data_IF_192590289513
#
_entry.id   IF_192590289513
#
_cell.length_a   1.000
_cell.length_b   1.000
_cell.length_c   1.000
_cell.angle_alpha   90.00
_cell.angle_beta   90.00
_cell.angle_gamma   90.00
#
_symmetry.space_group_name_H-M   'P 1'
#
loop_
_entity.id
_entity.type
_entity.pdbx_description
1 polymer ?
#
# COMPACT_ATOMS: atom_id res chain seq x y z
N UNK A 1 5.45 -11.47 19.32
CA UNK A 1 5.48 -11.06 18.34
C UNK A 1 4.14 -11.79 17.73
N UNK A 2 3.54 -10.76 16.39
CA UNK A 2 2.24 -11.10 16.35
C UNK A 2 2.45 -11.48 14.63
N UNK A 3 3.15 -11.71 14.24
CA UNK A 3 4.06 -12.44 13.20
C UNK A 3 4.69 -13.57 13.12
N UNK A 4 4.97 -14.07 14.49
CA UNK A 4 5.55 -15.42 14.22
C UNK A 4 5.53 -16.17 13.43
N UNK A 5 6.34 -16.72 12.77
CA UNK A 5 6.60 -18.10 11.77
C UNK A 5 5.82 -17.76 10.38
N UNK A 6 4.93 -16.10 10.36
CA UNK A 6 4.78 -15.78 9.33
C UNK A 6 5.32 -15.77 7.98
N UNK A 7 4.90 -15.70 6.73
CA UNK A 7 5.63 -15.85 5.63
C UNK A 7 5.29 -14.41 4.87
N UNK A 8 5.63 -13.49 4.68
CA UNK A 8 4.83 -11.82 4.33
C UNK A 8 5.55 -11.70 2.70
N UNK A 9 5.26 -11.62 1.72
CA UNK A 9 5.51 -10.92 0.45
C UNK A 9 5.22 -9.56 0.48
N UNK A 10 6.47 -8.57 0.30
CA UNK A 10 6.68 -6.95 0.00
C UNK A 10 6.51 -6.89 -1.08
N UNK A 11 5.37 -6.23 -1.93
CA UNK A 11 5.74 -5.19 -2.92
C UNK A 11 6.02 -3.84 -2.63
N UNK A 12 6.46 -3.14 -3.62
CA UNK A 12 6.45 -1.65 -3.68
C UNK A 12 8.12 -1.10 -2.76
N UNK A 13 8.74 -1.91 -2.17
CA UNK A 13 10.02 -1.62 -1.60
C UNK A 13 10.78 -0.69 -2.37
N UNK A 14 10.96 0.69 -2.50
CA UNK A 14 11.40 1.78 -3.07
C UNK A 14 13.11 2.02 -2.79
N UNK A 15 12.56 2.15 -1.86
CA UNK A 15 13.35 2.62 -0.60
C UNK A 15 13.69 3.03 0.44
N UNK A 16 14.25 3.72 1.60
CA UNK A 16 13.98 3.38 2.95
C UNK A 16 13.34 4.78 3.22
N UNK A 17 12.48 5.43 2.28
CA UNK A 17 11.52 6.15 3.25
C UNK A 17 10.26 6.00 2.75
N UNK A 18 10.43 5.03 1.60
CA UNK A 18 8.68 4.05 1.23
C UNK A 18 7.50 3.30 2.45
N UNK A 19 6.36 3.99 1.90
CA UNK A 19 5.74 3.46 3.14
C UNK A 19 6.16 1.64 3.53
N UNK A 20 6.17 0.65 2.73
CA UNK A 20 6.81 -0.58 2.77
C UNK A 20 7.92 -1.23 3.35
N UNK A 21 8.78 0.01 3.52
CA UNK A 21 9.72 0.22 4.34
C UNK A 21 9.51 -0.08 5.96
N UNK A 22 8.52 0.73 6.45
CA UNK A 22 7.95 0.85 7.74
C UNK A 22 7.11 -0.16 7.84
N UNK A 23 6.75 -0.56 6.95
CA UNK A 23 5.57 -2.31 7.10
C UNK A 23 6.89 -3.04 6.71
N UNK A 24 7.87 -3.35 6.32
CA UNK A 24 8.33 -4.14 6.32
C UNK A 24 9.36 -3.96 7.91
N UNK A 25 9.74 -3.12 8.24
CA UNK A 25 10.21 -2.93 9.37
C UNK A 25 9.57 -3.62 10.98
N UNK A 26 8.44 -3.13 10.68
CA UNK A 26 7.39 -3.75 12.13
C UNK A 26 7.74 -4.67 11.63
N UNK A 27 7.11 -5.67 10.24
CA UNK A 27 6.78 -7.17 10.37
C UNK A 27 7.74 -7.89 10.76
N UNK A 28 8.81 -7.28 10.42
CA UNK A 28 10.53 -7.98 10.78
C UNK A 28 10.60 -8.20 12.31
N UNK A 29 10.39 -7.16 12.99
CA UNK A 29 9.85 -6.76 14.52
C UNK A 29 9.02 -8.08 15.31
N UNK A 30 8.17 -8.03 14.37
CA UNK A 30 7.16 -8.61 14.81
C UNK A 30 7.19 -10.56 14.49
N UNK A 31 8.24 -10.61 13.81
CA UNK A 31 8.62 -12.24 13.78
C UNK A 31 8.12 -12.91 12.34
N UNK A 32 8.25 -11.56 11.21
CA UNK A 32 7.65 -12.63 9.93
C UNK A 32 9.37 -12.40 9.49
N UNK A 33 8.80 -13.73 8.51
CA UNK A 33 9.94 -14.02 7.15
C UNK A 33 9.43 -13.28 6.18
N UNK A 34 10.45 -12.29 5.58
CA UNK A 34 9.92 -11.32 4.44
C UNK A 34 10.68 -11.74 3.43
N UNK A 35 9.91 -11.67 2.13
CA UNK A 35 10.03 -11.88 0.91
C UNK A 35 9.42 -10.40 0.05
N UNK A 36 10.48 -10.05 -0.96
CA UNK A 36 10.05 -8.70 -1.87
C UNK A 36 10.14 -8.84 -3.02
N UNK A 37 9.10 -8.13 -4.06
CA UNK A 37 9.28 -8.10 -5.40
C UNK A 37 9.93 -7.00 -5.78
N UNK A 38 10.85 -6.37 -6.76
CA UNK A 38 10.87 -5.53 -7.87
C UNK A 38 11.11 -4.80 -9.03
N UNK A 39 10.82 -4.47 -9.30
CA UNK A 39 10.28 -4.20 -10.80
C UNK A 39 11.60 -4.29 -11.89
N UNK A 40 12.73 -3.81 -11.37
CA UNK A 40 13.80 -3.68 -12.49
C UNK A 40 15.10 -3.30 -12.08
N UNK A 41 16.44 -3.41 -11.95
CA UNK A 41 17.75 -3.32 -11.74
C UNK A 41 17.81 -2.32 -10.85
N UNK A 42 17.07 -1.14 -11.02
CA UNK A 42 17.70 -0.18 -10.52
C UNK A 42 16.85 0.02 -8.95
N UNK A 43 15.91 -0.83 -9.28
CA UNK A 43 14.80 -0.85 -7.96
C UNK A 43 15.68 -1.67 -7.25
N UNK A 44 16.43 -2.85 -7.54
CA UNK A 44 17.18 -3.94 -6.78
C UNK A 44 18.52 -3.62 -6.11
N UNK A 45 19.35 -2.64 -7.04
CA UNK A 45 20.30 -2.20 -6.19
C UNK A 45 19.78 -1.29 -4.74
N UNK A 46 18.62 -0.73 -4.89
CA UNK A 46 18.19 0.14 -3.34
C UNK A 46 17.69 -0.99 -2.32
N UNK A 47 17.24 -1.79 -3.02
CA UNK A 47 16.22 -2.99 -2.35
C UNK A 47 17.11 -3.49 -1.52
N UNK A 48 18.31 -4.24 -1.84
CA UNK A 48 18.98 -5.45 -1.46
C UNK A 48 19.44 -5.04 0.18
N UNK A 49 20.23 -4.00 -0.03
CA UNK A 49 20.59 -3.62 1.50
C UNK A 49 19.32 -3.56 2.54
N UNK A 50 18.32 -3.57 1.86
CA UNK A 50 17.10 -2.99 3.31
C UNK A 50 16.41 -4.48 2.68
N UNK A 51 16.37 -5.15 2.05
CA UNK A 51 16.01 -6.89 2.48
C UNK A 51 16.98 -7.59 3.62
N UNK A 52 18.42 -7.23 3.28
CA UNK A 52 19.26 -7.78 4.40
C UNK A 52 18.99 -7.00 5.71
N UNK A 53 19.02 -6.04 6.10
CA UNK A 53 18.65 -5.27 6.93
C UNK A 53 16.89 -5.91 7.72
N UNK A 54 15.92 -6.67 6.93
CA UNK A 54 14.79 -7.22 7.29
C UNK A 54 15.20 -8.54 7.60
N UNK A 55 16.67 -9.40 7.32
CA UNK A 55 17.09 -10.38 7.26
C UNK A 55 16.63 -11.45 6.11
N UNK A 56 16.48 -10.75 5.25
CA UNK A 56 15.59 -11.89 3.90
C UNK A 56 16.53 -11.35 2.61
N UNK A 57 16.70 -12.71 1.93
CA UNK A 57 17.73 -13.06 0.29
C UNK A 57 16.25 -13.29 -0.41
N UNK A 58 15.40 -13.13 0.06
CA UNK A 58 14.32 -13.56 -1.52
C UNK A 58 13.83 -12.12 -2.04
N UNK A 59 14.47 -12.13 -3.13
CA UNK A 59 13.88 -10.84 -4.20
C UNK A 59 13.83 -11.24 -5.14
N UNK A 60 12.61 -10.88 -5.79
CA UNK A 60 11.78 -11.59 -7.02
C UNK A 60 11.78 -10.33 -7.72
N UNK A 61 12.10 -10.36 -9.43
CA UNK A 61 10.99 -9.25 -9.97
C UNK A 61 10.49 -9.59 -10.31
N UNK A 62 9.48 -8.57 -10.95
CA UNK A 62 7.88 -8.56 -10.80
C UNK A 62 7.78 -7.14 -11.29
N UNK A 63 7.00 -7.07 -12.55
CA UNK A 63 6.61 -5.82 -12.89
C UNK A 63 5.07 -5.98 -13.38
N UNK A 64 4.16 -5.09 -12.21
CA UNK A 64 2.73 -5.59 -12.14
C UNK A 64 2.22 -5.15 -13.61
N UNK A 65 2.38 -3.96 -14.54
CA UNK A 65 1.87 -4.23 -15.45
C UNK A 65 2.05 -5.52 -16.69
N UNK A 66 2.20 -6.13 -16.56
CA UNK A 66 2.62 -7.67 -17.12
C UNK A 66 2.28 -9.09 -16.47
N UNK A 67 0.83 -9.37 -16.65
CA UNK A 67 0.25 -10.45 -16.33
C UNK A 67 1.52 -11.73 -16.18
N UNK A 68 2.48 -11.89 -17.78
CA UNK A 68 2.98 -12.61 -17.58
C UNK A 68 4.52 -12.59 -16.53
N UNK A 69 4.74 -11.24 -16.20
CA UNK A 69 5.84 -10.75 -15.23
C UNK A 69 5.34 -11.53 -13.86
N UNK A 70 4.15 -11.25 -13.40
CA UNK A 70 3.43 -11.26 -12.27
C UNK A 70 3.71 -13.01 -11.98
N UNK A 71 3.42 -13.95 -13.25
CA UNK A 71 2.98 -15.09 -13.02
C UNK A 71 4.00 -15.87 -12.97
N UNK A 72 5.32 -15.10 -13.38
CA UNK A 72 6.65 -15.78 -13.42
C UNK A 72 7.15 -15.31 -11.86
N UNK A 73 6.80 -14.63 -11.41
CA UNK A 73 7.60 -13.89 -10.00
C UNK A 73 6.45 -14.65 -8.87
N UNK A 74 5.64 -15.40 -9.25
CA UNK A 74 4.72 -16.51 -8.50
C UNK A 74 5.52 -17.81 -8.53
N UNK A 75 6.07 -18.02 -9.91
CA UNK A 75 6.82 -19.22 -10.27
C UNK A 75 8.31 -19.52 -9.51
N UNK A 76 9.20 -17.94 -9.15
CA UNK A 76 10.13 -17.53 -8.99
C UNK A 76 10.28 -18.14 -7.09
N UNK A 77 8.90 -17.19 -6.66
CA UNK A 77 8.30 -17.80 -5.17
C UNK A 77 8.15 -19.06 -4.67
N UNK A 78 7.66 -19.53 -5.46
CA UNK A 78 7.08 -20.68 -5.30
C UNK A 78 8.52 -21.72 -4.90
N UNK A 79 9.40 -21.59 -5.40
CA UNK A 79 11.19 -22.08 -5.50
C UNK A 79 11.76 -21.92 -4.16
N UNK A 80 11.10 -20.99 -3.40
CA UNK A 80 11.63 -20.59 -2.25
C UNK A 80 10.83 -21.11 -0.78
N UNK A 81 9.36 -20.67 -1.30
CA UNK A 81 8.29 -20.76 -0.14
C UNK A 81 7.28 -21.89 -1.11
N UNK A 82 6.99 -23.28 -0.32
CA UNK A 82 5.95 -23.93 -0.82
C UNK A 82 4.40 -23.15 -0.73
N UNK A 83 4.47 -22.31 0.30
CA UNK A 83 3.01 -21.38 0.89
C UNK A 83 3.55 -20.67 1.68
N UNK A 84 2.90 -19.35 1.49
CA UNK A 84 2.85 -18.15 2.51
C UNK A 84 1.46 -17.37 2.93
N UNK A 85 1.76 -16.63 3.96
CA UNK A 85 0.48 -16.41 4.35
C UNK A 85 -0.07 -14.65 4.48
N UNK A 86 0.41 -14.31 3.07
CA UNK A 86 -0.15 -13.00 2.34
C UNK A 86 0.63 -11.78 1.78
N UNK A 87 0.40 -11.07 1.17
CA UNK A 87 0.81 -10.06 0.75
C UNK A 87 0.62 -8.33 1.00
N UNK A 88 1.82 -7.47 0.99
CA UNK A 88 1.29 -6.20 1.30
C UNK A 88 1.55 -5.61 -0.24
N UNK A 89 0.32 -5.27 -0.89
CA UNK A 89 0.69 -4.27 -2.16
C UNK A 89 0.95 -2.92 -1.75
N UNK A 90 1.85 -2.12 -2.00
CA UNK A 90 2.24 -1.08 -1.74
C UNK A 90 2.98 -0.69 -3.28
N UNK A 91 2.02 -0.61 -4.02
CA UNK A 91 2.43 0.19 -5.30
C UNK A 91 1.04 1.07 -5.47
N UNK A 92 1.54 2.18 -6.53
CA UNK A 92 0.30 3.18 -6.77
C UNK A 92 1.65 3.62 -8.10
N UNK A 93 0.82 4.53 -8.84
CA UNK A 93 1.57 5.19 -9.95
C UNK A 93 0.31 5.67 -10.96
N UNK A 94 0.87 6.88 -11.63
CA UNK A 94 0.03 7.59 -12.58
C UNK A 94 1.02 8.46 -13.13
N UNK A 95 0.89 8.70 -14.57
CA UNK A 95 1.97 9.56 -14.95
C UNK A 95 1.72 11.49 -14.58
N UNK A 96 2.69 11.92 -14.10
CA UNK A 96 2.93 13.02 -13.43
C UNK A 96 1.86 14.68 -14.24
N UNK A 97 1.79 14.21 -15.40
CA UNK A 97 1.12 15.34 -16.12
C UNK A 97 -0.41 14.88 -16.52
N UNK A 98 -0.78 13.73 -15.51
CA UNK A 98 -2.23 13.22 -14.96
C UNK A 98 -3.01 13.97 -13.56
N UNK A 99 -2.05 14.64 -12.97
CA UNK A 99 -1.79 14.35 -11.41
C UNK A 99 -1.95 16.28 -11.00
N UNK A 100 -1.18 17.11 -12.17
CA UNK A 100 -1.01 18.60 -11.92
C UNK A 100 -2.13 19.26 -12.63
N UNK A 101 -2.80 20.21 -12.55
CA UNK A 101 -3.91 20.83 -13.02
C UNK A 101 -5.69 20.60 -12.94
N UNK A 102 -6.37 21.05 -13.98
CA UNK A 102 -7.90 20.85 -13.53
C UNK A 102 -7.99 19.74 -14.26
N UNK A 103 -8.80 18.69 -13.08
CA UNK A 103 -8.89 17.61 -13.62
C UNK A 103 -9.54 16.66 -14.92
N UNK A 104 -10.36 17.92 -15.39
CA UNK A 104 -10.77 17.64 -16.98
C UNK A 104 -10.34 18.02 -17.77
N UNK A 105 -9.42 18.72 -17.76
CA UNK A 105 -8.09 19.80 -18.52
C UNK A 105 -7.00 18.35 -18.93
N UNK A 106 -6.54 17.89 -17.81
CA UNK A 106 -5.72 17.25 -17.09
C UNK A 106 -5.48 15.55 -18.24
N UNK A 107 -6.61 14.99 -17.35
CA UNK A 107 -7.34 13.60 -17.47
C UNK A 107 -7.47 13.16 -19.01
N UNK A 108 -6.01 12.10 -19.45
CA UNK A 108 -6.12 11.61 -20.88
C UNK A 108 -6.88 10.23 -20.23
N UNK A 109 -7.97 9.73 -21.83
CA UNK A 109 -7.73 7.78 -21.78
C UNK A 109 -6.55 7.11 -21.43
N UNK A 110 -5.29 7.25 -21.64
CA UNK A 110 -4.07 6.86 -21.47
C UNK A 110 -3.95 6.53 -20.15
N UNK A 111 -3.64 7.77 -19.73
CA UNK A 111 -3.03 8.60 -18.44
C UNK A 111 -4.27 7.42 -16.92
N UNK A 112 -5.54 7.66 -17.32
CA UNK A 112 -6.51 6.92 -16.93
C UNK A 112 -6.52 5.45 -16.59
N UNK A 113 -5.88 4.99 -17.57
CA UNK A 113 -5.95 3.26 -17.95
C UNK A 113 -4.35 2.98 -17.47
N UNK A 114 -3.77 3.55 -17.69
CA UNK A 114 -2.21 3.40 -16.64
C UNK A 114 -2.45 3.43 -14.95
N UNK A 115 -3.24 4.63 -14.39
CA UNK A 115 -3.03 4.74 -13.37
C UNK A 115 -3.79 3.85 -13.06
N UNK A 116 -5.17 3.33 -13.55
CA UNK A 116 -5.78 2.15 -12.69
C UNK A 116 -5.40 0.80 -12.89
N UNK A 117 -4.65 0.59 -14.15
CA UNK A 117 -4.04 -0.94 -14.27
C UNK A 117 -3.08 -0.85 -13.14
N UNK A 118 -1.70 0.21 -12.70
CA UNK A 118 -0.58 -0.24 -12.16
C UNK A 118 -1.51 0.08 -10.31
N UNK A 119 -2.26 1.07 -10.04
CA UNK A 119 -2.84 1.23 -9.04
C UNK A 119 -3.87 0.79 -8.30
N UNK A 120 -4.79 0.07 -8.99
CA UNK A 120 -5.87 -0.99 -8.90
C UNK A 120 -6.00 -2.11 -9.03
N UNK A 121 -5.58 -2.83 -10.59
CA UNK A 121 -5.87 -4.11 -11.03
C UNK A 121 -4.91 -5.12 -10.87
N UNK A 122 -3.40 -4.34 -10.81
CA UNK A 122 -2.40 -5.03 -9.71
C UNK A 122 -2.68 -5.69 -8.69
N UNK A 123 -3.28 -4.83 -7.60
CA UNK A 123 -3.72 -5.78 -6.71
C UNK A 123 -4.81 -7.32 -6.47
N UNK A 124 -5.49 -6.78 -7.65
CA UNK A 124 -6.43 -8.08 -8.33
C UNK A 124 -5.53 -8.92 -8.86
N UNK A 125 -4.81 -8.76 -9.69
CA UNK A 125 -3.63 -9.74 -10.50
C UNK A 125 -2.58 -10.42 -9.93
N UNK A 126 -2.35 -9.57 -8.56
CA UNK A 126 -1.37 -10.20 -7.54
C UNK A 126 -2.37 -10.86 -6.82
N UNK A 127 -3.47 -10.98 -6.38
CA UNK A 127 -3.91 -11.94 -5.39
C UNK A 127 -5.05 -12.99 -6.46
N UNK A 128 -4.90 -13.11 -7.75
CA UNK A 128 -5.14 -14.05 -8.21
C UNK A 128 -3.79 -14.83 -9.18
N UNK A 129 -2.92 -14.88 -8.90
CA UNK A 129 -1.54 -15.25 -9.18
C UNK A 129 -0.90 -15.88 -7.71
N UNK A 130 -1.27 -15.32 -6.69
CA UNK A 130 -0.86 -15.60 -5.17
C UNK A 130 -1.42 -17.00 -4.73
N UNK A 131 -2.96 -16.61 -5.02
CA UNK A 131 -4.22 -17.75 -4.57
C UNK A 131 -3.86 -19.75 -4.68
N UNK A 132 -3.09 -19.84 -5.15
CA UNK A 132 -2.47 -21.55 -5.72
C UNK A 132 -1.96 -21.73 -4.32
N UNK A 133 -0.94 -20.56 -3.87
CA UNK A 133 0.33 -20.57 -2.60
C UNK A 133 -0.15 -20.04 -1.40
N UNK A 134 -1.34 -19.51 -0.78
CA UNK A 134 -2.00 -19.14 0.07
C UNK A 134 -1.97 -19.84 1.29
N UNK A 135 -1.42 -20.02 2.70
CA UNK A 135 -1.93 -20.98 3.64
C UNK A 135 -3.27 -20.60 3.89
N UNK A 136 -3.92 -21.32 4.61
CA UNK A 136 -4.90 -20.64 5.16
C UNK A 136 -4.58 -20.10 6.53
N UNK A 137 -5.95 -19.06 6.49
CA UNK A 137 -5.70 -17.81 7.25
C UNK A 137 -4.82 -16.95 7.20
N UNK A 138 -4.62 -16.68 5.60
CA UNK A 138 -3.95 -15.89 5.53
C UNK A 138 -4.12 -14.46 5.21
N UNK A 139 -3.94 -13.31 4.86
CA UNK A 139 -4.15 -11.53 4.94
C UNK A 139 -3.33 -10.95 3.43
N UNK A 140 -4.47 -10.29 2.65
CA UNK A 140 -4.22 -9.55 2.10
C UNK A 140 -4.30 -8.18 2.41
N UNK A 141 -2.91 -7.58 1.56
CA UNK A 141 -3.41 -6.05 2.22
C UNK A 141 -3.03 -4.76 0.90
N UNK A 142 -3.57 -3.72 1.28
CA UNK A 142 -2.88 -2.76 0.28
C UNK A 142 -3.06 -1.33 0.35
N UNK A 143 -2.58 -0.18 0.37
CA UNK A 143 -2.55 0.85 0.74
C UNK A 143 -2.77 1.94 -0.73
N UNK A 144 -4.18 3.10 0.02
CA UNK A 144 -5.19 3.55 0.17
C UNK A 144 -4.74 5.04 0.28
N UNK A 145 -5.62 6.01 0.00
CA UNK A 145 -5.33 7.45 0.47
C UNK A 145 -6.74 7.96 0.59
N UNK A 146 -6.92 8.98 1.91
CA UNK A 146 -8.20 9.91 1.52
C UNK A 146 -8.89 10.27 0.38
N UNK A 147 -7.71 10.46 -0.54
CA UNK A 147 -8.17 10.66 -1.64
C UNK A 147 -9.43 10.03 -2.99
N UNK A 148 -9.81 8.79 -2.05
CA UNK A 148 -10.24 7.82 -2.94
C UNK A 148 -11.71 8.00 -2.94
N UNK A 149 -12.43 9.03 -1.68
CA UNK A 149 -13.63 9.31 -1.24
C UNK A 149 -13.64 10.60 -0.96
N UNK A 150 -12.42 11.53 -0.83
CA UNK A 150 -12.59 13.41 -0.94
C UNK A 150 -11.75 13.51 -2.39
N UNK A 151 -12.14 14.70 -2.55
CA UNK A 151 -11.28 15.20 -3.70
C UNK A 151 -10.29 15.95 -2.93
N UNK A 152 -8.90 15.47 -3.62
CA UNK A 152 -7.44 15.99 -3.00
C UNK A 152 -6.81 16.51 -4.02
N UNK A 153 -6.87 18.15 -3.88
CA UNK A 153 -5.63 18.44 -5.26
C UNK A 153 -4.81 17.98 -5.79
N UNK A 154 -4.31 18.35 -6.96
CA UNK A 154 -3.29 17.85 -7.36
C UNK A 154 -2.73 15.73 -7.55
N UNK A 155 -4.01 15.50 -7.19
CA UNK A 155 -4.11 13.90 -7.10
C UNK A 155 -4.93 13.25 -8.39
N UNK A 156 -5.73 14.25 -8.53
CA UNK A 156 -6.73 13.71 -9.94
C UNK A 156 -7.14 12.12 -10.72
N UNK A 157 -6.63 11.71 -11.54
CA UNK A 157 -6.77 10.47 -11.68
C UNK A 157 -6.22 9.33 -10.82
N UNK A 158 -5.30 9.74 -9.67
CA UNK A 158 -4.84 8.83 -8.85
C UNK A 158 -6.01 8.69 -7.64
N UNK A 159 -6.65 9.41 -6.97
CA UNK A 159 -7.86 9.40 -6.34
C UNK A 159 -8.92 8.68 -7.39
N UNK A 160 -9.60 8.58 -8.39
CA UNK A 160 -10.16 7.37 -8.98
C UNK A 160 -9.38 6.02 -8.90
N UNK A 161 -8.25 5.59 -9.40
CA UNK A 161 -7.40 4.69 -9.32
C UNK A 161 -7.79 4.00 -7.44
N UNK A 162 -7.49 5.31 -6.28
CA UNK A 162 -7.59 4.32 -5.70
C UNK A 162 -9.21 4.62 -4.71
N UNK A 163 -10.11 4.99 -5.48
CA UNK A 163 -11.80 4.54 -5.36
C UNK A 163 -11.71 3.16 -5.55
N UNK A 164 -11.32 2.88 -7.01
CA UNK A 164 -11.62 2.01 -7.49
C UNK A 164 -10.64 0.40 -6.52
N UNK A 165 -9.47 1.08 -6.42
CA UNK A 165 -8.90 -0.19 -5.55
C UNK A 165 -9.15 -0.10 -3.91
N UNK A 166 -10.50 0.37 -3.10
CA UNK A 166 -11.20 0.54 -2.27
C UNK A 166 -12.67 -0.35 -2.31
N UNK A 167 -12.52 -0.21 -3.87
CA UNK A 167 -13.37 -0.94 -4.11
C UNK A 167 -13.30 -2.78 -4.34
N UNK A 168 -11.87 -2.70 -4.85
CA UNK A 168 -11.44 -3.75 -5.32
C UNK A 168 -11.22 -4.75 -3.69
N UNK A 169 -10.85 -4.31 -3.10
CA UNK A 169 -10.53 -4.81 -1.49
C UNK A 169 -11.75 -5.52 -0.92
N UNK A 170 -13.05 -4.58 -1.15
CA UNK A 170 -14.03 -5.73 -1.03
C UNK A 170 -14.81 -6.42 -1.63
N UNK A 171 -14.57 -6.31 -2.95
CA UNK A 171 -14.85 -7.71 -3.72
C UNK A 171 -13.96 -8.83 -3.97
N UNK A 172 -12.12 -8.40 -3.30
CA UNK A 172 -11.23 -9.74 -3.00
C UNK A 172 -11.92 -9.94 -2.06
N UNK A 173 -11.88 -9.69 -0.78
CA UNK A 173 -12.71 -10.24 0.51
C UNK A 173 -14.01 -11.16 0.47
N UNK A 174 -14.82 -10.63 -0.27
CA UNK A 174 -15.99 -11.17 -0.56
C UNK A 174 -15.57 -12.67 -2.00
N UNK A 175 -14.80 -12.67 -2.43
CA UNK A 175 -14.65 -13.73 -3.10
C UNK A 175 -13.43 -14.58 -2.60
N UNK A 176 -12.30 -14.10 -1.43
CA UNK A 176 -11.05 -15.00 -1.20
C UNK A 176 -11.81 -15.64 0.37
N UNK A 177 -13.14 -14.82 0.65
CA UNK A 177 -13.28 -15.39 2.23
C UNK A 177 -13.78 -16.41 2.73
N UNK A 178 -14.33 -17.49 1.59
CA UNK A 178 -14.36 -18.83 1.83
C UNK A 178 -13.81 -19.72 1.44
N UNK A 179 -12.40 -19.23 1.31
CA UNK A 179 -10.64 -19.65 1.03
C UNK A 179 -10.03 -19.25 2.64
N UNK A 180 -11.05 -18.85 3.37
CA UNK A 180 -10.32 -17.97 4.62
C UNK A 180 -9.00 -17.01 4.87
N UNK A 181 -9.14 -16.35 3.43
CA UNK A 181 -7.82 -15.17 2.98
C UNK A 181 -9.29 -13.93 3.28
N UNK A 182 -8.24 -12.80 4.59
CA UNK A 182 -8.73 -11.75 4.71
C UNK A 182 -7.82 -11.04 3.75
N UNK A 183 -8.91 -9.89 3.16
CA UNK A 183 -8.29 -8.71 2.43
C UNK A 183 -8.82 -6.68 2.92
N UNK A 184 -7.84 -6.13 3.48
CA UNK A 184 -8.10 -5.26 3.92
C UNK A 184 -7.11 -4.16 3.28
N UNK A 185 -7.63 -2.83 3.52
CA UNK A 185 -6.68 -1.75 3.12
C UNK A 185 -6.32 -0.83 4.43
N UNK A 186 -5.27 -0.23 4.42
CA UNK A 186 -4.84 1.22 5.06
C UNK A 186 -4.65 2.41 4.45
N UNK A 187 -5.90 3.34 4.69
CA UNK A 187 -5.46 4.76 4.09
C UNK A 187 -4.43 5.55 4.88
N UNK A 188 -3.56 5.34 4.38
CA UNK A 188 -2.52 6.27 5.12
C UNK A 188 -2.66 7.28 5.43
N UNK A 189 -1.97 8.56 6.22
CA UNK A 189 -2.19 9.97 5.95
C UNK A 189 -0.91 10.09 5.22
N UNK A 190 -0.81 11.42 4.61
CA UNK A 190 0.68 12.01 3.70
C UNK A 190 1.99 11.97 4.67
N UNK A 191 2.96 10.83 4.18
CA UNK A 191 3.92 10.79 4.81
C UNK A 191 5.25 11.46 3.18
N UNK A 192 5.98 11.94 3.65
CA UNK A 192 7.01 12.22 2.95
C UNK A 192 8.25 11.09 2.14
N UNK A 193 7.59 10.35 1.60
CA UNK A 193 7.98 9.63 0.73
C UNK A 193 8.45 9.97 -0.87
N UNK A 194 9.23 9.25 -1.86
CA UNK A 194 9.68 9.61 -3.40
C UNK A 194 8.69 10.02 -3.47
N UNK A 195 7.81 9.11 -3.95
CA UNK A 195 6.43 8.75 -4.90
C UNK A 195 5.63 10.08 -4.60
N UNK A 196 5.08 10.64 -3.23
CA UNK A 196 4.67 11.78 -2.64
C UNK A 196 5.60 13.15 -2.92
N UNK A 197 6.88 13.13 -3.13
CA UNK A 197 7.59 13.94 -3.58
C UNK A 197 7.81 14.50 -4.99
N UNK A 198 6.80 14.24 -5.68
CA UNK A 198 6.37 14.71 -7.33
C UNK A 198 5.03 14.63 -7.23
N UNK A 199 4.40 14.99 -6.00
CA UNK A 199 2.86 15.82 -5.83
C UNK A 199 3.78 17.71 -5.99
N UNK A 200 2.65 18.76 -6.41
CA UNK A 200 3.21 19.96 -6.20
C UNK A 200 2.53 20.52 -4.87
N UNK A 201 3.70 20.96 -4.44
CA UNK A 201 3.29 21.35 -3.06
C UNK A 201 3.10 20.75 -2.23
N UNK A 202 3.73 19.59 -1.96
CA UNK A 202 3.26 18.70 -0.62
C UNK A 202 3.71 19.07 0.39
N UNK A 203 4.59 19.97 0.55
CA UNK A 203 4.75 20.38 2.20
C UNK A 203 3.79 21.15 2.58
N UNK A 204 2.90 22.26 1.83
CA UNK A 204 1.79 22.72 1.98
C UNK A 204 0.91 21.95 2.90
N UNK A 205 0.48 20.59 1.87
CA UNK A 205 -0.33 19.94 2.03
C UNK A 205 -0.03 18.97 3.53
N UNK A 206 1.08 18.56 3.96
CA UNK A 206 1.60 18.22 5.29
C UNK A 206 1.45 19.40 6.33
N UNK A 207 1.64 20.43 5.96
CA UNK A 207 1.13 21.39 7.02
C UNK A 207 -0.42 22.00 7.37
N UNK A 208 -1.17 21.61 5.99
CA UNK A 208 -2.51 21.63 6.06
C UNK A 208 -3.07 20.12 6.72
N UNK A 209 -2.56 19.40 6.50
CA UNK A 209 -3.14 18.55 7.70
C UNK A 209 -2.74 18.27 9.06
N UNK A 210 -1.43 18.25 9.16
CA UNK A 210 -0.94 18.68 10.46
C UNK A 210 -2.05 19.46 11.09
N UNK A 211 -2.27 21.23 11.01
CA UNK A 211 -3.09 21.84 11.03
C UNK A 211 -4.99 21.19 11.49
N UNK A 212 -5.10 20.07 10.46
CA UNK A 212 -6.44 19.50 10.77
C UNK A 212 -6.32 18.28 11.47
N UNK A 213 -5.64 17.55 11.09
CA UNK A 213 -5.89 16.40 12.13
C UNK A 213 -5.50 16.68 13.97
N UNK A 214 -6.63 15.58 14.40
CA UNK A 214 -6.81 16.11 15.77
C UNK A 214 -5.29 15.78 16.60
N UNK A 215 -4.54 14.80 16.07
CA UNK A 215 -2.88 14.57 16.78
C UNK A 215 -2.28 16.27 16.47
N UNK A 216 -2.41 16.68 16.15
CA UNK A 216 -1.90 17.96 15.39
C UNK A 216 -0.28 17.52 14.39
N UNK A 217 -0.25 16.46 13.73
CA UNK A 217 0.67 15.81 13.19
C UNK A 217 0.55 14.94 11.90
N UNK A 218 1.42 14.88 10.59
CA UNK A 218 1.67 13.76 10.16
C UNK A 218 1.23 12.19 10.22
N UNK A 219 1.41 11.03 10.38
CA UNK A 219 1.89 10.29 10.78
C UNK A 219 3.60 9.63 9.94
N UNK A 220 3.63 8.64 10.70
CA UNK A 220 5.03 7.87 9.72
C UNK A 220 4.69 6.24 9.35
N UNK A 221 5.94 6.00 8.68
CA UNK A 221 5.76 5.06 7.98
C UNK A 221 5.99 3.78 8.80
N UNK A 222 6.61 4.17 10.03
CA UNK A 222 6.23 2.96 11.77
C UNK A 222 4.70 3.06 11.95
N UNK A 223 3.67 3.71 11.58
CA UNK A 223 2.62 3.72 12.69
C UNK A 223 2.01 3.11 11.83
N UNK A 224 1.86 2.99 9.95
CA UNK A 224 1.40 2.48 9.00
C UNK A 224 1.82 1.16 8.87
N UNK A 225 3.35 0.90 9.69
CA UNK A 225 3.97 -0.51 9.93
C UNK A 225 3.16 -1.50 10.89
N UNK A 226 2.92 -0.51 11.96
CA UNK A 226 2.58 -1.48 13.21
C UNK A 226 1.40 -1.42 12.62
N UNK A 227 -0.06 -0.67 12.14
CA UNK A 227 -1.15 -1.16 11.64
C UNK A 227 -1.02 -2.73 10.88
N UNK A 228 -0.43 -2.05 9.86
CA UNK A 228 -0.31 -3.45 8.54
C UNK A 228 0.04 -4.61 9.63
N UNK A 229 1.08 -5.19 10.47
CA UNK A 229 1.81 -6.05 11.09
C UNK A 229 0.48 -6.44 11.86
N UNK A 230 -0.44 -5.94 12.35
CA UNK A 230 -1.63 -6.18 13.32
C UNK A 230 -2.78 -6.82 12.37
N UNK A 231 -3.51 -6.33 11.39
CA UNK A 231 -4.16 -6.78 9.90
C UNK A 231 -3.71 -7.92 9.45
N UNK A 232 -2.43 -8.22 9.33
CA UNK A 232 -1.79 -9.23 9.02
C UNK A 232 -1.79 -10.24 9.75
N UNK A 233 -2.10 -9.91 10.84
CA UNK A 233 -1.99 -10.98 12.08
C UNK A 233 -3.19 -11.74 12.38
N UNK A 234 -3.39 -12.94 13.33
CA UNK A 234 -4.17 -13.47 13.70
C UNK A 234 -5.45 -12.96 14.88
N UNK A 235 -4.75 -11.75 15.47
CA UNK A 235 -5.48 -10.38 16.35
C UNK A 235 -6.55 -9.29 15.48
N UNK A 236 -6.26 -10.12 13.81
CA UNK A 236 -7.05 -9.16 12.68
C UNK A 236 -8.44 -10.61 12.21
N UNK A 237 -8.22 -11.89 12.89
CA UNK A 237 -9.27 -12.52 12.17
C UNK A 237 -10.35 -12.43 11.99
N UNK A 238 -11.17 -11.61 12.68
CA UNK A 238 -12.43 -10.86 12.28
C UNK A 238 -13.01 -9.68 11.51
N UNK A 239 -11.57 -9.32 11.07
CA UNK A 239 -11.38 -8.24 9.70
C UNK A 239 -10.96 -8.41 8.52
N UNK A 240 -12.11 -8.27 7.87
CA UNK A 240 -12.17 -8.23 6.40
C UNK A 240 -12.51 -7.41 5.13
N UNK A 241 -12.32 -6.59 4.41
CA UNK A 241 -12.80 -5.51 3.59
C UNK A 241 -12.77 -4.58 4.18
N UNK A 242 -12.03 -3.89 4.77
CA UNK A 242 -12.19 -2.96 5.75
C UNK A 242 -11.08 -1.94 5.12
N UNK A 243 -11.23 -0.11 4.93
CA UNK A 243 -10.20 0.53 4.88
C UNK A 243 -9.93 1.22 6.48
N UNK A 244 -9.38 0.62 6.85
CA UNK A 244 -8.93 1.59 8.42
C UNK A 244 -8.03 2.42 8.35
N UNK A 245 -8.10 3.80 8.50
CA UNK A 245 -7.53 4.96 8.78
C UNK A 245 -5.91 4.99 9.92
N UNK A 246 -5.31 5.37 8.75
CA UNK A 246 -4.12 5.57 10.09
C UNK A 246 -3.23 7.03 9.71
N UNK A 247 -3.92 7.86 10.19
CA UNK A 247 -4.25 9.27 9.33
C UNK A 247 -3.71 10.64 10.21
N UNK A 248 -3.42 10.41 11.64
CA UNK A 248 -3.35 11.18 12.80
C UNK A 248 -5.04 11.30 13.21
N UNK A 249 -6.71 11.31 12.76
CA UNK A 249 -7.44 11.29 12.66
C UNK A 249 -7.99 12.74 11.77
N UNK A 250 -7.44 13.15 10.54
CA UNK A 250 -7.87 13.68 9.48
C UNK A 250 -8.79 13.24 8.87
N UNK A 251 -9.14 12.42 8.83
CA UNK A 251 -10.57 11.90 7.83
C UNK A 251 -11.95 12.39 8.55
N UNK A 252 -11.21 12.90 10.01
CA UNK A 252 -12.73 12.77 11.06
C UNK A 252 -13.13 14.42 11.22
N UNK A 253 -12.12 15.29 10.82
CA UNK A 253 -12.18 16.55 11.30
C UNK A 253 -11.92 17.43 9.70
N UNK A 254 -13.25 18.01 10.13
CA UNK A 254 -14.08 19.04 8.85
C UNK A 254 -13.27 20.37 8.51
N UNK A 255 -12.44 20.92 9.51
CA UNK A 255 -12.11 21.90 9.49
C UNK A 255 -10.87 21.69 10.85
N UNK A 256 -10.00 23.13 10.69
CA UNK A 256 -9.06 23.10 11.52
C UNK A 256 -9.25 23.24 13.20
N UNK A 257 -8.48 22.49 14.19
CA UNK A 257 -9.63 22.57 15.31
C UNK A 257 -8.94 23.86 16.04
N UNK A 258 -7.60 24.39 15.34
CA UNK A 258 -6.87 25.62 16.27
C UNK A 258 -7.38 27.15 15.87
N UNK A 259 -8.06 26.93 14.68
CA UNK A 259 -9.02 28.25 14.52
C UNK A 259 -10.38 28.22 15.24
N UNK A 260 -10.72 27.32 16.15
CA UNK A 260 -11.71 27.45 16.78
C UNK A 260 -11.27 28.19 18.72
N UNK A 261 -10.21 27.80 18.86
CA UNK A 261 -9.77 28.01 20.52
C UNK A 261 -9.01 29.54 20.53
N UNK A 262 -9.21 30.20 19.65
CA UNK A 262 -8.53 31.78 19.23
C UNK A 262 -9.24 32.76 19.53
N UNK A 263 -10.00 32.47 20.50
CA UNK A 263 -11.61 33.87 20.97
C UNK A 263 -11.24 34.02 22.43
#
# INVERSE_FOLDING_TARGET
MLLKNKKILITGLANKYSIASGIASSMYREGAELAFTYQNERLLKNLEPLAKAYGSDILIECDVASDESIEKAFKELSKKWNAFDGFVHSIGFAPSDQLEGNFVDVTTREGFKIAHDISSYSFTALAKASKPMLNDSSALLTLTYLGAVQTIPNYNVMGLAKASLEANTRFLAASMGSDNVRVNAISAGPIKTLAASGVKNFRKMLTQHSSRAPLGRTVTTEEVGNVAAFLCSDYASGITGEITYVDAGFNTAAMPLTEITDN
#
